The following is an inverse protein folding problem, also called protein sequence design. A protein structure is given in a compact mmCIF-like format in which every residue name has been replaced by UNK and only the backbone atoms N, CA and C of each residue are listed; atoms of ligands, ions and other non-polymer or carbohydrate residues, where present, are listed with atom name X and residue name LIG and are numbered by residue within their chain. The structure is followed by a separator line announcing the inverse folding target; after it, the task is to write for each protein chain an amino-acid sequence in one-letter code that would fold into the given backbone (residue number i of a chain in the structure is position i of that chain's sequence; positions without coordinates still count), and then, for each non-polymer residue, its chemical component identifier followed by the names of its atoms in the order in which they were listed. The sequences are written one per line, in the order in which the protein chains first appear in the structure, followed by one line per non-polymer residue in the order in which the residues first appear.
data_IF_091620441970
#
_entry.id   IF_091620441970
#
_cell.length_a   1.000
_cell.length_b   1.000
_cell.length_c   1.000
_cell.angle_alpha   90.00
_cell.angle_beta   90.00
_cell.angle_gamma   90.00
#
_symmetry.space_group_name_H-M   'P 1'
#
loop_
_entity.id
_entity.type
_entity.pdbx_description
1 polymer ?
#
# COMPACT_ATOMS: atom_id res chain seq x y z
N UNK A 1 24.71 15.56 -64.26
CA UNK A 1 23.79 15.76 -63.28
C UNK A 1 23.44 14.70 -61.97
N UNK A 2 24.28 14.76 -60.96
CA UNK A 2 24.70 13.73 -59.95
C UNK A 2 23.31 13.38 -59.48
N UNK A 3 22.74 12.82 -59.52
CA UNK A 3 21.33 12.46 -58.22
C UNK A 3 21.96 12.24 -56.84
N UNK A 4 21.62 13.34 -56.06
CA UNK A 4 21.93 12.88 -54.71
C UNK A 4 21.13 12.19 -53.85
N UNK A 5 21.77 10.75 -54.08
CA UNK A 5 20.91 9.73 -52.96
C UNK A 5 20.29 10.63 -51.99
N UNK A 6 18.69 10.11 -51.39
CA UNK A 6 18.40 10.35 -50.29
C UNK A 6 19.59 9.93 -49.16
N UNK A 7 19.38 10.29 -47.43
CA UNK A 7 20.30 8.88 -46.84
C UNK A 7 19.33 8.28 -46.32
N UNK A 8 19.71 6.49 -46.14
CA UNK A 8 18.79 5.69 -46.10
C UNK A 8 18.25 5.83 -44.74
N UNK A 9 16.87 5.77 -44.21
CA UNK A 9 16.57 5.77 -42.79
C UNK A 9 17.43 4.90 -42.01
N UNK A 10 17.74 5.63 -40.62
CA UNK A 10 18.50 4.59 -39.96
C UNK A 10 17.89 3.18 -39.47
N UNK A 11 18.63 1.96 -39.79
CA UNK A 11 17.81 1.03 -39.29
C UNK A 11 17.65 0.81 -37.84
N UNK A 12 16.32 -0.04 -37.39
CA UNK A 12 16.37 0.11 -36.13
C UNK A 12 17.15 -1.03 -35.25
N UNK A 13 16.88 -0.11 -34.18
CA UNK A 13 17.85 -1.22 -33.28
C UNK A 13 17.15 -2.55 -33.17
N UNK A 14 17.98 -3.62 -33.25
CA UNK A 14 17.59 -4.77 -32.28
C UNK A 14 16.58 -5.46 -31.68
N UNK A 15 15.43 -6.16 -31.67
CA UNK A 15 14.35 -6.11 -30.73
C UNK A 15 14.65 -6.37 -29.02
N UNK A 16 15.48 -7.04 -28.39
CA UNK A 16 16.06 -6.90 -27.37
C UNK A 16 16.26 -5.63 -26.79
N UNK A 17 17.42 -4.98 -27.28
CA UNK A 17 17.28 -3.09 -27.29
C UNK A 17 16.69 -2.54 -27.32
N UNK A 18 15.31 -2.75 -28.23
CA UNK A 18 14.28 -1.38 -28.10
C UNK A 18 13.90 -2.23 -26.83
N UNK A 19 13.46 -3.18 -26.04
CA UNK A 19 12.67 -3.33 -24.64
C UNK A 19 13.63 -3.12 -23.97
N UNK A 20 14.68 -2.83 -24.07
CA UNK A 20 15.41 -2.28 -23.03
C UNK A 20 15.33 -0.81 -22.52
N UNK A 21 15.45 -0.15 -23.67
CA UNK A 21 14.61 1.47 -24.38
C UNK A 21 13.45 1.36 -23.58
N UNK A 22 12.58 0.85 -24.08
CA UNK A 22 11.09 1.24 -23.21
C UNK A 22 11.06 0.96 -22.16
N UNK A 23 11.76 -0.56 -21.84
CA UNK A 23 11.91 -0.61 -20.09
C UNK A 23 12.66 1.10 -19.29
N UNK A 24 13.48 1.85 -19.62
CA UNK A 24 13.74 2.73 -19.60
C UNK A 24 13.56 3.96 -19.29
N UNK A 25 12.38 4.28 -20.60
CA UNK A 25 11.41 5.08 -21.14
C UNK A 25 10.15 5.16 -19.68
N UNK A 26 9.84 3.71 -19.79
CA UNK A 26 8.75 3.88 -19.14
C UNK A 26 9.08 4.16 -17.27
N UNK A 27 10.01 3.52 -16.75
CA UNK A 27 11.10 3.97 -15.31
C UNK A 27 10.82 5.70 -15.28
N UNK A 28 11.36 6.64 -16.58
CA UNK A 28 11.18 7.96 -16.46
C UNK A 28 9.85 8.66 -16.37
N UNK A 29 8.93 7.82 -17.09
CA UNK A 29 7.31 8.23 -16.48
C UNK A 29 6.62 8.02 -14.63
N UNK A 30 7.77 7.03 -14.17
CA UNK A 30 7.46 7.27 -12.51
C UNK A 30 7.83 8.31 -11.66
N UNK A 31 8.15 8.89 -11.93
CA UNK A 31 8.49 10.29 -10.80
C UNK A 31 7.22 11.07 -11.00
N UNK A 32 7.10 11.40 -12.65
CA UNK A 32 6.09 12.11 -12.49
C UNK A 32 4.39 11.92 -12.35
N UNK A 33 3.82 10.50 -12.22
CA UNK A 33 2.63 10.05 -11.60
C UNK A 33 3.00 10.02 -10.32
N UNK A 34 4.21 9.63 -9.48
CA UNK A 34 4.26 10.02 -8.17
C UNK A 34 3.91 11.24 -7.75
N UNK A 35 4.51 12.20 -8.58
CA UNK A 35 4.16 13.70 -7.80
C UNK A 35 2.76 14.28 -7.98
N UNK A 36 2.26 13.49 -9.04
CA UNK A 36 0.70 13.40 -9.21
C UNK A 36 0.12 14.55 -9.51
N UNK A 37 1.01 15.91 -10.00
CA UNK A 37 0.25 16.94 -10.49
C UNK A 37 -1.14 16.64 -11.54
N UNK A 38 -2.20 17.84 -11.34
CA UNK A 38 -3.29 17.58 -12.13
C UNK A 38 -3.02 18.80 -12.99
N UNK A 39 -3.52 18.04 -14.46
CA UNK A 39 -3.61 19.03 -15.50
C UNK A 39 -4.87 20.69 -15.24
N UNK A 40 -4.21 21.71 -15.22
CA UNK A 40 -5.20 22.78 -15.26
C UNK A 40 -5.91 22.72 -16.49
N UNK A 41 -7.44 22.47 -16.24
CA UNK A 41 -7.93 22.50 -17.66
C UNK A 41 -9.67 23.41 -17.10
N UNK A 42 -9.92 24.02 -18.22
CA UNK A 42 -11.11 24.81 -18.43
C UNK A 42 -12.03 24.45 -18.61
N UNK A 43 -12.10 23.47 -18.67
CA UNK A 43 -13.32 22.32 -19.57
C UNK A 43 -13.74 21.74 -18.03
N UNK A 44 -15.43 21.63 -18.15
CA UNK A 44 -16.21 21.08 -16.91
C UNK A 44 -15.98 19.88 -17.12
N UNK A 45 -15.55 18.93 -15.89
CA UNK A 45 -15.34 18.17 -15.52
C UNK A 45 -16.60 16.80 -15.83
N UNK A 46 -16.86 15.94 -16.44
CA UNK A 46 -17.34 14.81 -16.57
C UNK A 46 -16.96 13.64 -15.90
N UNK A 47 -17.35 13.28 -15.00
CA UNK A 47 -17.45 11.82 -13.73
C UNK A 47 -17.40 10.42 -14.44
N UNK A 48 -18.18 11.03 -15.71
CA UNK A 48 -18.44 9.06 -16.15
C UNK A 48 -17.50 9.06 -17.04
N UNK A 49 -17.20 10.49 -17.76
CA UNK A 49 -16.53 10.37 -19.56
C UNK A 49 -15.29 9.77 -19.07
N UNK A 50 -14.78 10.33 -17.49
CA UNK A 50 -13.36 9.87 -16.68
C UNK A 50 -13.37 8.44 -16.73
N UNK A 51 -14.57 8.12 -16.14
CA UNK A 51 -14.36 6.79 -15.72
C UNK A 51 -14.29 5.40 -16.67
N UNK A 52 -14.81 5.94 -17.53
CA UNK A 52 -15.02 5.34 -18.43
C UNK A 52 -13.62 5.23 -19.95
N UNK A 53 -12.92 5.99 -19.99
CA UNK A 53 -11.57 6.65 -20.51
C UNK A 53 -10.94 5.77 -19.85
N UNK A 54 -10.99 5.74 -18.42
CA UNK A 54 -9.61 5.27 -17.18
C UNK A 54 -10.00 3.57 -17.61
N UNK A 55 -11.02 3.10 -17.79
CA UNK A 55 -11.26 1.76 -17.47
C UNK A 55 -10.82 1.16 -19.28
N UNK A 56 -11.02 1.85 -20.39
CA UNK A 56 -10.79 1.83 -21.88
C UNK A 56 -9.42 1.68 -21.81
N UNK A 57 -8.49 2.49 -21.40
CA UNK A 57 -7.09 2.85 -20.96
C UNK A 57 -6.47 1.68 -20.58
N UNK A 58 -6.95 1.08 -19.55
CA UNK A 58 -6.39 -0.24 -18.88
C UNK A 58 -6.86 -1.65 -19.45
N UNK A 59 -7.89 -1.91 -19.71
CA UNK A 59 -8.18 -2.69 -20.96
C UNK A 59 -6.96 -2.59 -22.26
N UNK A 60 -6.61 -1.48 -22.56
CA UNK A 60 -5.71 -1.25 -23.51
C UNK A 60 -4.23 -1.47 -23.19
N UNK A 61 -3.97 -1.75 -22.06
CA UNK A 61 -2.67 -1.72 -21.55
C UNK A 61 -2.90 -3.03 -21.04
N UNK A 62 -4.08 -3.67 -20.43
CA UNK A 62 -3.66 -5.36 -20.32
C UNK A 62 -3.69 -6.07 -22.02
N UNK A 63 -4.06 -5.73 -23.01
CA UNK A 63 -4.43 -6.00 -24.43
C UNK A 63 -2.85 -5.73 -25.08
N UNK A 64 -1.85 -4.86 -24.70
CA UNK A 64 -0.57 -4.70 -25.04
C UNK A 64 0.46 -5.84 -24.50
N UNK A 65 0.14 -5.82 -22.87
CA UNK A 65 0.94 -6.78 -22.32
C UNK A 65 1.06 -8.08 -22.59
N UNK A 66 -0.52 -8.65 -23.22
CA UNK A 66 -0.48 -9.71 -23.58
C UNK A 66 0.30 -9.87 -24.83
N UNK A 67 -0.19 -8.81 -25.74
CA UNK A 67 0.47 -9.10 -26.99
C UNK A 67 2.15 -9.54 -27.22
N UNK A 68 2.76 -8.44 -26.20
CA UNK A 68 4.11 -8.24 -25.96
C UNK A 68 4.61 -9.25 -25.43
N UNK A 69 4.06 -9.55 -24.48
CA UNK A 69 4.66 -11.61 -23.75
C UNK A 69 4.42 -12.64 -24.69
N UNK A 70 3.41 -12.65 -25.54
CA UNK A 70 2.82 -13.72 -26.89
C UNK A 70 3.92 -13.82 -27.77
N UNK A 71 4.48 -12.45 -28.00
CA UNK A 71 5.51 -12.45 -29.07
C UNK A 71 6.88 -12.44 -28.88
N UNK A 72 7.26 -12.32 -27.45
CA UNK A 72 8.74 -12.28 -26.89
C UNK A 72 8.60 -13.46 -26.10
N UNK A 73 7.99 -13.91 -25.15
CA UNK A 73 8.40 -15.39 -25.13
C UNK A 73 7.95 -16.86 -25.03
N UNK A 74 7.37 -16.44 -26.89
CA UNK A 74 6.87 -17.57 -26.94
C UNK A 74 8.50 -18.66 -27.43
N UNK A 75 9.09 -19.39 -27.40
CA UNK A 75 9.97 -20.35 -27.88
C UNK A 75 9.20 -21.88 -28.32
N UNK A 76 10.17 -22.31 -29.56
CA UNK A 76 10.96 -22.13 -30.29
C UNK A 76 11.18 -20.90 -31.61
N UNK A 77 9.82 -19.77 -31.31
CA UNK A 77 9.70 -18.78 -32.44
C UNK A 77 11.01 -17.91 -32.35
N UNK A 78 11.27 -17.75 -33.89
CA UNK A 78 12.39 -16.49 -33.74
C UNK A 78 12.03 -15.22 -33.53
N UNK A 79 13.02 -14.53 -32.69
CA UNK A 79 12.57 -13.08 -32.28
C UNK A 79 11.50 -12.43 -33.45
N UNK A 80 10.84 -11.08 -33.15
CA UNK A 80 10.08 -10.31 -34.13
C UNK A 80 11.25 -9.49 -34.85
N UNK A 81 10.90 -9.44 -36.21
CA UNK A 81 11.75 -8.49 -36.96
C UNK A 81 12.20 -6.84 -36.05
N UNK A 82 12.91 -6.39 -36.53
CA UNK A 82 13.35 -4.85 -35.83
C UNK A 82 12.28 -4.20 -35.82
N UNK A 83 11.57 -3.76 -36.92
CA UNK A 83 10.19 -3.13 -37.29
C UNK A 83 9.18 -3.56 -36.69
N UNK A 84 8.67 -4.50 -36.34
CA UNK A 84 7.49 -5.41 -35.72
C UNK A 84 7.67 -5.13 -34.06
N UNK A 85 9.27 -5.47 -33.64
CA UNK A 85 9.47 -4.80 -32.20
C UNK A 85 9.48 -3.51 -31.71
N UNK A 86 9.90 -2.38 -32.91
CA UNK A 86 9.51 -1.76 -32.71
C UNK A 86 7.97 -0.34 -32.76
N UNK A 87 7.67 -1.49 -33.50
CA UNK A 87 5.50 -0.90 -33.16
C UNK A 87 5.22 -1.48 -32.20
N UNK A 88 5.50 -2.88 -31.66
CA UNK A 88 4.89 -2.98 -30.20
C UNK A 88 5.23 -2.18 -29.11
N UNK A 89 6.94 -1.82 -29.25
CA UNK A 89 7.71 -0.63 -28.17
C UNK A 89 6.39 0.52 -28.10
N UNK A 90 6.36 1.12 -29.30
CA UNK A 90 5.53 1.95 -29.54
C UNK A 90 4.64 2.37 -28.90
N UNK A 91 3.35 1.04 -29.47
CA UNK A 91 2.14 0.94 -28.69
C UNK A 91 1.87 0.66 -27.21
N UNK A 92 3.03 -0.02 -26.72
CA UNK A 92 3.28 -0.22 -25.30
C UNK A 92 3.51 1.56 -24.47
N UNK A 93 4.15 2.13 -25.11
CA UNK A 93 4.66 3.01 -24.98
C UNK A 93 3.14 4.16 -24.81
N UNK A 94 2.57 4.17 -25.70
CA UNK A 94 1.60 5.22 -26.11
C UNK A 94 0.82 4.67 -25.46
N UNK A 95 -0.09 3.60 -24.89
CA UNK A 95 -1.22 3.28 -24.02
C UNK A 95 -0.57 3.49 -22.47
N UNK A 96 0.42 3.57 -22.03
CA UNK A 96 1.04 3.94 -20.90
C UNK A 96 0.86 5.26 -20.85
N UNK A 97 1.05 5.83 -21.84
CA UNK A 97 1.26 7.23 -21.48
C UNK A 97 -0.29 8.07 -21.47
N UNK A 98 -1.03 7.01 -22.47
CA UNK A 98 -2.89 7.48 -22.59
C UNK A 98 -3.28 7.02 -21.09
N UNK A 99 -3.03 6.32 -20.05
CA UNK A 99 -3.45 6.18 -18.96
C UNK A 99 -3.07 7.15 -17.94
N UNK A 100 -1.73 7.21 -18.05
CA UNK A 100 -1.26 8.65 -17.51
C UNK A 100 -2.14 10.15 -17.65
N UNK A 101 -2.29 10.14 -18.82
CA UNK A 101 -3.14 11.25 -19.31
C UNK A 101 -4.30 11.45 -18.49
N UNK A 102 -4.97 10.02 -18.67
CA UNK A 102 -6.12 10.22 -18.04
C UNK A 102 -6.19 10.75 -16.99
N UNK A 103 -5.47 10.06 -15.83
CA UNK A 103 -5.35 10.39 -14.55
C UNK A 103 -4.82 12.05 -13.69
N UNK A 104 -3.91 12.39 -15.10
CA UNK A 104 -3.50 14.00 -14.59
C UNK A 104 -5.40 14.87 -15.06
N UNK A 105 -5.70 14.07 -15.51
CA UNK A 105 -7.28 14.97 -16.16
C UNK A 105 -8.10 15.05 -15.08
N UNK A 106 -7.87 14.01 -13.68
CA UNK A 106 -8.89 14.30 -12.72
C UNK A 106 -8.36 15.51 -11.99
N UNK A 107 -9.08 16.22 -11.36
CA UNK A 107 -9.38 17.71 -10.88
C UNK A 107 -8.51 17.29 -9.57
N UNK A 108 -8.03 18.37 -9.07
CA UNK A 108 -7.97 18.45 -7.65
C UNK A 108 -9.02 18.67 -6.54
N UNK A 109 -10.11 19.09 -7.10
CA UNK A 109 -11.53 19.11 -6.65
C UNK A 109 -12.58 18.09 -6.37
N UNK A 110 -12.00 17.27 -6.95
CA UNK A 110 -12.67 16.08 -6.94
C UNK A 110 -12.09 15.13 -6.11
N UNK A 111 -11.15 15.33 -4.67
CA UNK A 111 -10.58 14.71 -3.41
C UNK A 111 -9.72 14.46 -3.39
N UNK A 112 -8.48 14.68 -3.05
CA UNK A 112 -6.82 14.20 -2.22
C UNK A 112 -7.11 13.25 -2.17
N UNK A 113 -8.27 12.06 -1.59
CA UNK A 113 -7.98 10.95 -1.24
C UNK A 113 -8.47 9.82 -2.52
N UNK A 114 -9.22 10.25 -3.53
CA UNK A 114 -9.57 9.72 -4.38
C UNK A 114 -8.47 9.88 -5.54
N UNK A 115 -7.67 11.44 -5.59
CA UNK A 115 -6.50 11.16 -6.71
C UNK A 115 -5.57 10.08 -6.10
N UNK A 116 -4.92 10.22 -4.89
CA UNK A 116 -4.18 9.21 -4.22
C UNK A 116 -4.60 7.49 -4.42
N UNK A 117 -5.54 6.98 -4.84
CA UNK A 117 -6.07 5.81 -5.29
C UNK A 117 -5.49 5.57 -6.72
N UNK A 118 -6.92 6.65 -7.41
CA UNK A 118 -6.01 6.49 -9.01
C UNK A 118 -4.76 6.73 -9.42
N UNK A 119 -3.97 7.40 -8.28
CA UNK A 119 -2.27 7.52 -9.05
C UNK A 119 -1.64 6.53 -8.43
N UNK A 120 -2.32 5.52 -7.13
CA UNK A 120 -1.57 3.81 -7.14
C UNK A 120 -2.25 3.13 -8.04
N UNK A 121 -3.00 3.36 -8.49
CA UNK A 121 -3.47 1.86 -9.35
C UNK A 121 -2.99 2.50 -10.73
N UNK A 122 -2.46 3.51 -11.12
CA UNK A 122 -1.88 3.92 -12.12
C UNK A 122 -0.54 3.58 -12.31
N UNK A 123 0.04 3.81 -11.13
CA UNK A 123 1.76 3.68 -10.62
C UNK A 123 1.75 2.02 -10.63
N UNK A 124 0.87 1.07 -10.32
CA UNK A 124 1.13 -0.36 -10.46
C UNK A 124 1.14 -0.68 -11.68
N UNK A 125 0.17 -0.20 -12.58
CA UNK A 125 0.28 -0.62 -13.48
C UNK A 125 1.33 0.10 -14.88
N UNK A 126 2.12 1.06 -14.04
CA UNK A 126 3.09 1.35 -14.97
C UNK A 126 4.17 0.39 -14.60
N UNK A 127 4.36 0.58 -13.17
CA UNK A 127 5.64 -0.34 -12.57
C UNK A 127 5.97 -1.99 -13.29
N UNK A 128 4.17 -2.52 -13.03
CA UNK A 128 4.25 -3.77 -13.80
C UNK A 128 5.03 -4.14 -14.98
N UNK A 129 4.10 -2.77 -16.35
CA UNK A 129 4.85 -3.05 -17.32
C UNK A 129 5.87 -2.69 -17.59
N UNK A 130 6.82 -2.10 -17.02
CA UNK A 130 8.17 -1.85 -16.96
C UNK A 130 8.90 -2.85 -16.62
N UNK A 131 8.37 -3.72 -15.70
CA UNK A 131 9.08 -5.42 -15.03
C UNK A 131 8.87 -6.20 -15.90
N UNK A 132 7.69 -5.77 -16.48
CA UNK A 132 7.27 -7.24 -17.59
C UNK A 132 8.65 -7.17 -19.05
N UNK A 133 8.75 -5.74 -19.84
CA UNK A 133 9.42 -5.02 -20.59
C UNK A 133 10.80 -5.82 -19.89
N UNK A 134 11.08 -5.48 -18.92
CA UNK A 134 12.89 -5.92 -18.26
C UNK A 134 12.87 -7.14 -18.61
N UNK A 135 12.11 -8.20 -17.69
CA UNK A 135 12.36 -9.24 -18.21
C UNK A 135 12.27 -10.07 -18.89
N UNK A 136 11.32 -9.51 -20.30
CA UNK A 136 11.42 -10.16 -21.51
C UNK A 136 12.95 -9.82 -22.16
N UNK A 137 13.37 -8.39 -22.23
CA UNK A 137 14.57 -7.80 -22.01
C UNK A 137 15.40 -8.76 -22.00
N UNK A 138 15.48 -9.72 -20.89
CA UNK A 138 16.91 -10.24 -20.21
C UNK A 138 16.74 -11.64 -20.01
N UNK A 139 15.31 -12.07 -20.22
CA UNK A 139 15.97 -13.61 -20.45
C UNK A 139 15.98 -14.03 -21.42
N UNK A 140 17.35 -15.01 -21.56
CA UNK A 140 18.06 -15.26 -22.64
C UNK A 140 16.76 -16.79 -23.14
N UNK A 141 16.78 -16.54 -24.48
CA UNK A 141 16.07 -17.57 -25.40
C UNK A 141 16.65 -19.15 -25.16
N UNK A 142 17.79 -19.80 -24.21
CA UNK A 142 18.54 -20.51 -23.97
C UNK A 142 18.08 -21.42 -22.59
N UNK A 143 17.12 -22.04 -22.48
CA UNK A 143 17.05 -23.02 -21.30
C UNK A 143 15.77 -23.81 -21.65
N UNK A 144 15.86 -24.79 -21.98
CA UNK A 144 14.53 -25.43 -22.38
C UNK A 144 14.27 -26.40 -21.10
N UNK A 145 14.32 -26.27 -19.84
CA UNK A 145 14.84 -26.12 -18.06
C UNK A 145 13.86 -25.53 -17.62
N UNK A 146 13.71 -24.34 -17.99
CA UNK A 146 13.03 -23.15 -16.87
C UNK A 146 12.02 -22.43 -17.96
N UNK A 147 10.75 -23.10 -18.05
CA UNK A 147 9.84 -22.76 -19.68
C UNK A 147 9.29 -22.16 -18.13
N UNK A 148 9.72 -21.87 -17.22
CA UNK A 148 8.48 -20.43 -16.80
C UNK A 148 7.92 -19.45 -17.12
N UNK A 149 6.70 -19.73 -17.95
CA UNK A 149 6.09 -18.96 -18.42
C UNK A 149 6.43 -17.26 -17.97
N UNK A 150 6.90 -16.74 -18.57
CA UNK A 150 7.17 -14.81 -18.13
C UNK A 150 5.50 -14.78 -18.02
N UNK A 151 5.00 -14.36 -16.80
CA UNK A 151 3.83 -13.89 -16.28
C UNK A 151 3.31 -12.30 -16.61
N UNK A 152 2.54 -11.77 -17.30
CA UNK A 152 2.30 -10.86 -17.40
C UNK A 152 1.55 -10.48 -16.22
N UNK A 153 0.96 -11.37 -15.17
CA UNK A 153 -0.18 -11.59 -14.16
C UNK A 153 -0.10 -10.38 -13.65
N UNK A 154 1.14 -9.81 -13.18
CA UNK A 154 1.08 -8.35 -12.56
C UNK A 154 0.54 -7.04 -13.22
N UNK A 155 0.79 -6.83 -14.56
CA UNK A 155 -0.27 -6.16 -15.23
C UNK A 155 -1.95 -6.65 -15.41
N UNK A 156 -1.70 -7.56 -15.91
CA UNK A 156 -3.17 -8.19 -15.49
C UNK A 156 -4.01 -7.73 -14.12
N UNK A 157 -3.73 -8.07 -12.84
CA UNK A 157 -4.31 -7.98 -11.86
C UNK A 157 -4.25 -6.39 -11.55
N UNK A 158 -3.11 -5.18 -12.00
CA UNK A 158 -3.34 -3.96 -11.58
C UNK A 158 -4.27 -3.32 -12.59
N UNK A 159 -4.68 -3.88 -14.19
CA UNK A 159 -5.39 -3.03 -15.05
C UNK A 159 -7.19 -3.70 -14.10
N UNK A 160 -7.07 -4.62 -13.76
CA UNK A 160 -8.39 -5.47 -13.36
C UNK A 160 -8.65 -4.50 -11.95
N UNK A 161 -7.90 -4.12 -11.33
CA UNK A 161 -8.47 -3.56 -10.13
C UNK A 161 -8.78 -2.09 -10.35
N UNK A 162 -8.57 -1.71 -11.54
CA UNK A 162 -9.18 0.18 -12.24
C UNK A 162 -10.67 0.25 -12.04
N UNK A 163 -11.31 -1.31 -12.29
CA UNK A 163 -13.14 -0.84 -12.25
C UNK A 163 -13.48 -1.26 -10.95
N UNK A 164 -12.74 -1.28 -9.95
CA UNK A 164 -12.69 -1.42 -8.82
C UNK A 164 -12.36 -0.48 -7.46
N UNK A 165 -12.02 0.80 -8.02
CA UNK A 165 -11.77 2.19 -7.46
C UNK A 165 -12.80 2.31 -7.41
N UNK A 166 -13.01 3.47 -5.83
CA UNK A 166 -14.49 4.15 -5.67
C UNK A 166 -14.38 4.97 -6.53
N UNK A 167 -15.55 5.84 -7.05
CA UNK A 167 -16.14 6.91 -8.03
C UNK A 167 -15.83 7.98 -7.58
N UNK A 168 -16.60 8.54 -6.70
CA UNK A 168 -16.34 9.41 -5.36
C UNK A 168 -15.41 9.55 -4.39
N UNK A 169 -15.10 10.80 -3.89
CA UNK A 169 -14.17 11.16 -2.73
C UNK A 169 -14.47 10.57 -1.09
N UNK A 170 -16.29 10.35 -1.23
CA UNK A 170 -16.82 9.90 -0.26
C UNK A 170 -16.71 8.51 0.16
N UNK A 171 -17.05 7.49 -1.08
CA UNK A 171 -16.64 6.02 -1.24
C UNK A 171 -14.74 5.89 -1.24
N UNK A 172 -14.18 6.32 -1.33
CA UNK A 172 -12.50 6.28 -1.14
C UNK A 172 -12.17 7.02 -0.06
N UNK A 173 -12.70 7.57 0.85
CA UNK A 173 -12.65 7.91 2.50
C UNK A 173 -12.99 6.83 3.20
N UNK A 174 -14.45 6.45 2.52
CA UNK A 174 -14.92 4.81 3.12
C UNK A 174 -13.82 3.81 2.98
N UNK A 175 -13.07 3.22 2.07
CA UNK A 175 -12.08 2.36 1.19
C UNK A 175 -10.77 2.63 2.64
N UNK A 176 -10.51 3.90 2.49
CA UNK A 176 -9.20 3.98 3.47
C UNK A 176 -9.53 4.23 5.18
N UNK A 177 -10.13 4.26 5.29
CA UNK A 177 -10.80 4.50 6.59
C UNK A 177 -11.41 2.86 7.04
N UNK A 178 -12.15 1.81 6.16
CA UNK A 178 -12.53 0.24 6.47
C UNK A 178 -10.62 -0.10 6.46
N UNK A 179 -9.74 0.13 5.16
CA UNK A 179 -8.34 -0.83 5.38
C UNK A 179 -7.61 -0.21 6.70
N UNK A 180 -7.96 0.63 7.37
CA UNK A 180 -7.56 1.65 8.77
C UNK A 180 -7.23 0.51 9.89
N UNK A 181 -8.90 0.50 9.60
CA UNK A 181 -9.95 -0.14 10.79
C UNK A 181 -9.46 -1.70 10.57
N UNK A 182 -9.19 -2.16 9.74
CA UNK A 182 -8.19 -3.78 9.50
C UNK A 182 -6.66 -3.84 9.72
N UNK A 183 -6.23 -2.74 9.83
CA UNK A 183 -4.72 -3.06 9.81
C UNK A 183 -4.99 -2.70 11.53
N UNK A 184 -5.51 -1.51 11.89
CA UNK A 184 -5.37 -1.83 13.70
C UNK A 184 -6.02 -2.78 14.24
N UNK A 185 -6.84 -3.92 13.65
CA UNK A 185 -7.57 -4.82 14.22
C UNK A 185 -6.90 -6.03 13.83
N UNK A 186 -5.62 -6.14 12.86
CA UNK A 186 -4.96 -7.08 13.01
C UNK A 186 -3.52 -7.37 13.78
N UNK A 187 -3.41 -5.88 13.78
CA UNK A 187 -2.03 -5.53 15.31
C UNK A 187 -2.88 -5.79 16.19
N UNK A 188 -3.97 -5.32 16.62
CA UNK A 188 -4.40 -5.54 18.06
C UNK A 188 -4.64 -6.87 19.08
N UNK A 189 -5.17 -7.61 17.35
CA UNK A 189 -5.36 -9.49 17.15
C UNK A 189 -4.02 -9.91 17.68
N UNK A 190 -3.17 -9.35 16.86
CA UNK A 190 -1.23 -10.62 17.32
C UNK A 190 -1.35 -9.65 18.67
N UNK A 191 -1.46 -8.56 19.03
CA UNK A 191 -0.93 -8.07 20.42
C UNK A 191 -1.17 -8.96 21.47
N UNK A 192 -2.83 -9.24 21.09
CA UNK A 192 -3.81 -10.32 22.45
C UNK A 192 -3.03 -11.64 22.28
N UNK A 193 -2.95 -12.24 20.97
CA UNK A 193 -1.97 -13.25 20.70
C UNK A 193 -1.27 -13.50 21.81
N UNK A 194 -0.47 -12.49 21.10
CA UNK A 194 1.20 -12.85 21.72
C UNK A 194 1.50 -12.81 23.74
N UNK A 195 0.44 -11.95 24.07
CA UNK A 195 0.14 -12.26 25.44
C UNK A 195 -0.39 -13.28 25.86
N UNK A 196 -1.64 -13.70 25.61
CA UNK A 196 -2.42 -14.97 25.84
C UNK A 196 -1.29 -16.17 25.84
N UNK A 197 -0.68 -15.85 25.00
CA UNK A 197 0.78 -17.54 24.71
C UNK A 197 1.65 -17.26 25.36
N UNK A 198 1.84 -15.92 25.95
CA UNK A 198 3.05 -15.42 26.80
C UNK A 198 4.28 -15.35 25.92
N UNK A 199 4.60 -15.78 24.17
CA UNK A 199 5.12 -16.02 23.66
C UNK A 199 5.23 -14.52 22.89
N UNK A 200 6.08 -14.08 22.50
CA UNK A 200 6.13 -12.66 22.32
C UNK A 200 6.80 -12.51 20.29
N UNK A 201 7.21 -13.62 20.32
CA UNK A 201 7.73 -13.98 19.10
C UNK A 201 7.52 -15.49 18.08
N UNK A 202 5.96 -15.90 18.96
CA UNK A 202 5.44 -17.14 18.47
C UNK A 202 4.97 -16.99 16.83
N UNK A 203 4.21 -16.06 16.43
CA UNK A 203 4.20 -15.34 15.05
C UNK A 203 5.69 -15.48 13.98
N UNK A 204 6.50 -15.15 14.47
CA UNK A 204 7.44 -14.58 14.00
C UNK A 204 8.64 -16.30 13.37
N UNK A 205 8.49 -17.17 14.37
CA UNK A 205 9.30 -18.26 13.89
C UNK A 205 8.47 -18.86 13.40
N UNK A 206 6.70 -19.15 13.41
CA UNK A 206 6.39 -20.01 12.46
C UNK A 206 6.17 -19.85 10.86
N UNK A 207 6.80 -18.68 10.47
CA UNK A 207 6.81 -18.62 8.92
C UNK A 207 7.56 -19.61 8.43
N UNK A 208 8.62 -20.09 8.72
CA UNK A 208 9.81 -20.59 8.35
C UNK A 208 9.38 -22.40 8.04
N UNK A 209 8.49 -22.75 8.47
CA UNK A 209 8.49 -24.29 9.25
C UNK A 209 6.87 -24.91 7.74
N UNK A 210 7.03 -24.38 6.51
CA UNK A 210 6.08 -24.86 5.40
C UNK A 210 7.13 -25.16 4.07
N UNK A 211 8.58 -25.94 4.54
CA UNK A 211 9.01 -27.10 3.60
C UNK A 211 9.79 -27.96 4.36
N UNK A 212 9.74 -28.74 4.67
CA UNK A 212 10.56 -30.30 4.75
C UNK A 212 9.80 -31.20 5.24
N UNK A 213 9.00 -32.04 4.65
CA UNK A 213 8.83 -33.50 5.11
C UNK A 213 9.87 -34.10 4.32
N UNK A 214 11.31 -34.74 5.17
CA UNK A 214 11.88 -36.03 5.00
C UNK A 214 13.32 -36.13 4.95
N UNK A 215 13.65 -36.81 6.34
CA UNK A 215 14.30 -37.95 6.31
C UNK A 215 14.81 -38.15 7.60
N UNK A 216 14.66 -39.51 7.84
CA UNK A 216 15.24 -40.38 9.06
C UNK A 216 16.32 -40.18 9.58
N UNK A 217 16.95 -40.40 10.74
CA UNK A 217 18.18 -40.32 11.06
C UNK A 217 18.83 -40.11 12.59
N UNK A 218 18.90 -40.98 13.35
CA UNK A 218 20.15 -40.89 14.87
C UNK A 218 19.77 -40.06 15.59
N UNK A 219 19.56 -40.47 16.73
CA UNK A 219 20.19 -39.71 17.48
C UNK A 219 21.57 -39.46 17.95
N UNK A 220 21.93 -37.96 18.24
CA UNK A 220 22.81 -37.35 19.45
C UNK A 220 22.95 -36.27 19.40
N UNK A 221 22.58 -36.59 21.46
CA UNK A 221 22.17 -35.79 22.24
C UNK A 221 23.61 -34.29 22.36
N UNK A 222 22.64 -33.44 21.78
CA UNK A 222 23.81 -32.26 22.62
C UNK A 222 23.02 -31.27 22.46
N UNK A 223 22.70 -31.38 23.98
CA UNK A 223 22.10 -30.06 24.99
C UNK A 223 23.38 -28.71 24.47
N UNK A 224 22.92 -28.10 23.42
CA UNK A 224 23.48 -26.72 23.44
C UNK A 224 22.09 -25.75 24.43
N UNK A 225 22.82 -25.75 25.37
CA UNK A 225 21.88 -24.96 26.19
C UNK A 225 21.64 -23.57 25.38
N UNK A 226 20.53 -23.27 25.60
CA UNK A 226 19.49 -21.92 25.01
C UNK A 226 20.15 -20.98 26.21
N UNK A 227 20.46 -20.45 25.27
CA UNK A 227 21.17 -19.04 26.69
C UNK A 227 20.14 -18.64 27.55
N UNK A 228 19.92 -18.80 28.47
CA UNK A 228 19.18 -18.62 30.02
C UNK A 228 18.51 -16.81 29.42
N UNK A 229 18.03 -16.63 28.53
CA UNK A 229 17.49 -14.88 27.25
C UNK A 229 16.14 -14.53 28.61
N UNK A 230 16.51 -14.32 29.73
CA UNK A 230 16.00 -13.36 30.46
C UNK A 230 14.96 -12.22 29.31
N UNK A 231 15.85 -11.54 28.81
CA UNK A 231 15.62 -10.69 28.14
C UNK A 231 14.40 -10.87 26.72
N UNK A 232 14.03 -12.26 26.90
CA UNK A 232 13.27 -13.14 25.46
C UNK A 232 12.04 -12.99 26.11
N UNK A 233 11.76 -13.00 26.98
CA UNK A 233 10.48 -12.72 27.91
C UNK A 233 9.53 -11.73 28.76
N UNK A 234 8.29 -11.44 29.00
CA UNK A 234 7.84 -10.57 28.99
C UNK A 234 7.69 -10.95 30.81
N UNK A 235 8.41 -9.94 31.83
CA UNK A 235 8.50 -9.50 33.46
C UNK A 235 7.28 -9.33 33.35
N UNK A 236 6.65 -9.92 34.71
CA UNK A 236 5.24 -9.08 35.34
C UNK A 236 4.86 -7.73 35.27
N UNK A 237 5.78 -6.83 36.13
CA UNK A 237 5.56 -5.83 35.46
C UNK A 237 5.72 -5.33 33.68
N UNK A 238 6.26 -5.84 32.84
CA UNK A 238 6.21 -5.81 31.84
C UNK A 238 4.73 -5.94 31.31
N UNK A 239 4.12 -6.96 31.62
CA UNK A 239 2.98 -7.35 31.48
C UNK A 239 1.41 -6.68 32.11
N UNK A 240 1.77 -5.99 33.16
CA UNK A 240 1.18 -4.58 33.78
C UNK A 240 0.87 -3.92 33.18
N UNK A 241 2.23 -3.43 32.02
CA UNK A 241 1.93 -2.15 31.33
C UNK A 241 1.66 -2.36 29.87
N UNK A 242 1.33 -3.52 29.48
CA UNK A 242 1.02 -3.93 28.33
C UNK A 242 -0.57 -3.84 28.21
N UNK A 243 -0.69 -4.05 29.40
CA UNK A 243 -2.62 -3.81 29.61
C UNK A 243 -2.89 -2.82 29.32
N UNK A 244 -2.62 -1.58 29.94
CA UNK A 244 -3.01 -0.32 29.15
C UNK A 244 -2.54 0.19 27.60
N UNK A 245 -2.00 -0.74 27.11
CA UNK A 245 -1.11 -0.50 25.58
C UNK A 245 -2.43 -0.96 24.89
N UNK A 246 -2.77 -2.40 25.04
CA UNK A 246 -3.61 -3.14 24.36
C UNK A 246 -5.04 -2.19 24.87
N UNK A 247 -5.37 -1.71 25.80
CA UNK A 247 -6.22 -1.01 25.91
C UNK A 247 -6.42 0.25 24.98
N UNK A 248 -5.76 1.22 24.72
CA UNK A 248 -5.19 2.26 23.91
C UNK A 248 -4.83 1.73 22.54
N UNK A 249 -4.89 0.78 22.16
CA UNK A 249 -5.22 0.00 20.92
C UNK A 249 -6.60 -0.48 20.34
N UNK A 250 -7.09 -0.78 21.25
CA UNK A 250 -8.60 -1.47 21.10
C UNK A 250 -9.42 0.10 20.97
N UNK A 251 -9.20 1.09 21.50
CA UNK A 251 -9.79 2.35 21.58
C UNK A 251 -9.61 2.94 20.42
N UNK A 252 -7.97 2.62 19.85
CA UNK A 252 -7.76 3.31 18.13
C UNK A 252 -8.74 2.51 17.31
N UNK A 253 -9.04 1.08 17.54
CA UNK A 253 -10.11 0.17 16.82
C UNK A 253 -11.49 0.98 16.81
N UNK A 254 -12.01 1.23 17.89
CA UNK A 254 -13.36 2.05 18.20
C UNK A 254 -13.32 3.34 17.61
N UNK A 255 -12.27 4.10 17.71
CA UNK A 255 -12.54 5.37 16.70
C UNK A 255 -12.36 5.28 15.53
N UNK A 256 -11.83 4.46 14.82
CA UNK A 256 -11.51 4.02 13.76
C UNK A 256 -13.18 3.83 13.17
N UNK A 257 -13.74 2.70 13.84
CA UNK A 257 -15.12 2.15 13.15
C UNK A 257 -15.85 3.13 13.25
N UNK A 258 -16.40 4.40 14.60
CA UNK A 258 -16.81 5.14 14.69
C UNK A 258 -17.04 6.22 13.64
N UNK A 259 -15.49 6.58 13.36
CA UNK A 259 -15.56 7.99 12.45
C UNK A 259 -15.92 7.16 11.14
N UNK A 260 -15.72 6.12 11.05
CA UNK A 260 -16.20 5.06 9.64
C UNK A 260 -17.33 5.32 9.79
N UNK A 261 -18.25 4.58 10.67
CA UNK A 261 -19.70 4.96 10.60
C UNK A 261 -20.48 6.45 10.48
N UNK A 262 -19.78 7.58 10.86
CA UNK A 262 -19.76 8.72 10.87
C UNK A 262 -20.09 9.67 9.36
N UNK A 263 -18.86 8.98 8.88
CA UNK A 263 -18.69 9.41 7.66
C UNK A 263 -20.15 8.80 6.75
N UNK A 264 -20.10 7.29 6.89
CA UNK A 264 -21.29 6.53 5.87
C UNK A 264 -22.39 7.10 5.76
N UNK A 265 -22.93 7.23 7.45
CA UNK A 265 -24.22 7.75 7.70
C UNK A 265 -24.50 9.76 7.25
N UNK A 266 -23.08 10.11 7.67
CA UNK A 266 -23.72 11.80 7.47
C UNK A 266 -22.40 12.03 6.15
N UNK A 267 -21.82 11.68 6.04
CA UNK A 267 -20.58 12.25 4.61
C UNK A 267 -21.41 12.84 3.53
N UNK A 268 -20.86 14.09 3.35
CA UNK A 268 -21.67 14.14 1.42
C UNK A 268 -20.61 14.42 0.92
N UNK A 269 -21.15 14.39 -0.39
CA UNK A 269 -19.61 14.78 -1.46
C UNK A 269 -19.83 15.00 -1.94
N UNK A 270 -19.94 16.19 -1.95
CA UNK A 270 -19.76 17.77 -1.62
C UNK A 270 -18.90 18.49 -0.95
N UNK A 271 -18.26 17.65 0.40
CA UNK A 271 -17.53 17.88 1.65
C UNK A 271 -16.25 17.68 1.30
N UNK A 272 -15.94 17.36 0.00
CA UNK A 272 -14.41 17.19 -0.03
C UNK A 272 -13.53 17.09 0.76
N UNK A 273 -13.10 18.46 0.96
CA UNK A 273 -11.73 19.40 2.03
C UNK A 273 -12.00 17.93 3.35
N UNK A 274 -13.40 18.27 4.03
CA UNK A 274 -13.54 17.83 5.24
C UNK A 274 -13.28 15.74 5.42
N UNK A 275 -13.45 15.67 3.98
CA UNK A 275 -13.57 13.90 4.03
C UNK A 275 -12.02 13.73 4.21
N UNK A 276 -11.12 14.54 3.48
CA UNK A 276 -9.77 14.16 2.94
C UNK A 276 -9.42 14.79 4.22
N UNK A 277 -9.51 15.67 5.17
CA UNK A 277 -8.63 16.03 6.88
C UNK A 277 -9.52 14.96 7.35
N UNK A 278 -10.21 13.96 7.51
CA UNK A 278 -10.81 12.63 7.97
C UNK A 278 -9.77 12.11 8.01
N UNK A 279 -9.50 11.75 6.67
CA UNK A 279 -8.55 10.47 5.97
C UNK A 279 -6.89 10.84 6.38
N UNK A 280 -6.77 11.75 5.93
CA UNK A 280 -5.02 12.21 6.36
C UNK A 280 -4.98 11.69 7.72
N UNK A 281 -5.60 12.55 8.86
CA UNK A 281 -5.31 12.37 10.35
C UNK A 281 -5.49 10.14 10.52
N UNK A 282 -6.88 9.78 9.83
CA UNK A 282 -6.76 8.25 10.05
C UNK A 282 -5.84 7.51 9.79
N UNK A 283 -5.22 8.22 8.88
CA UNK A 283 -3.47 7.16 7.83
C UNK A 283 -2.84 7.22 9.29
N UNK A 284 -2.61 8.25 9.77
CA UNK A 284 -1.68 8.48 10.75
C UNK A 284 -1.89 7.13 12.51
N UNK A 285 -3.35 6.75 12.33
CA UNK A 285 -3.56 6.04 13.49
C UNK A 285 -2.89 4.34 13.19
N UNK A 286 -2.98 3.84 12.49
CA UNK A 286 -2.60 2.33 12.39
C UNK A 286 -0.70 2.41 12.38
N UNK A 287 0.30 3.30 11.33
CA UNK A 287 1.66 3.70 12.33
C UNK A 287 2.03 3.47 13.81
N UNK A 288 1.07 4.60 13.71
CA UNK A 288 1.27 4.73 15.37
C UNK A 288 0.71 3.61 16.44
N UNK A 289 -0.10 3.15 16.18
CA UNK A 289 -0.34 1.61 16.29
C UNK A 289 1.14 0.96 16.59
N UNK A 290 1.41 0.70 15.12
CA UNK A 290 2.50 0.13 14.81
C UNK A 290 3.98 -0.11 15.81
N UNK A 291 3.86 1.34 15.81
CA UNK A 291 5.33 1.64 16.87
C UNK A 291 5.16 1.08 18.03
N UNK A 292 3.99 1.48 18.63
CA UNK A 292 3.36 1.21 20.25
C UNK A 292 3.33 -0.48 20.16
N UNK A 293 3.21 -1.29 19.20
CA UNK A 293 3.39 -2.42 19.28
C UNK A 293 4.68 -3.12 19.44
N UNK A 294 5.28 -2.64 18.49
CA UNK A 294 6.86 -3.20 18.30
C UNK A 294 7.56 -2.42 19.31
N UNK A 295 7.42 -1.20 20.20
CA UNK A 295 8.02 -1.02 21.84
C UNK A 295 7.60 -1.93 23.07
N UNK A 296 6.43 -2.68 22.84
CA UNK A 296 6.38 -3.57 24.09
C UNK A 296 6.84 -5.02 23.46
N UNK A 297 7.77 -5.03 22.81
CA UNK A 297 8.67 -6.61 22.70
C UNK A 297 9.78 -6.60 23.20
N UNK A 298 9.85 -7.68 23.81
CA UNK A 298 11.18 -7.69 24.85
C UNK A 298 12.63 -7.44 23.95
N UNK A 299 13.64 -6.77 24.77
CA UNK A 299 13.78 -6.39 25.72
C UNK A 299 12.48 -5.32 25.94
N UNK A 300 11.77 -4.55 26.95
CA UNK A 300 11.35 -3.70 26.79
C UNK A 300 11.86 -2.43 27.22
N UNK A 301 11.86 -1.09 26.84
CA UNK A 301 12.23 0.18 27.05
C UNK A 301 10.97 1.24 27.19
N UNK A 302 10.73 0.97 28.62
CA UNK A 302 9.16 1.56 29.28
C UNK A 302 9.05 3.50 28.38
N UNK A 303 10.38 3.91 28.60
CA UNK A 303 10.58 5.46 28.17
C UNK A 303 10.15 5.67 26.70
N UNK A 304 10.38 4.06 25.85
CA UNK A 304 9.89 4.14 24.44
C UNK A 304 8.46 3.80 24.35
N UNK A 305 7.88 2.94 25.20
CA UNK A 305 6.73 2.62 25.10
C UNK A 305 6.22 3.59 25.13
N UNK A 306 5.87 4.45 26.65
CA UNK A 306 5.79 5.54 26.83
C UNK A 306 5.77 6.95 26.02
N UNK A 307 6.47 7.20 24.75
CA UNK A 307 6.62 7.87 23.98
C UNK A 307 5.67 7.18 22.93
N UNK A 308 5.72 6.52 22.35
CA UNK A 308 4.86 5.47 21.31
C UNK A 308 3.25 5.70 21.79
N UNK A 309 2.91 5.48 22.73
CA UNK A 309 1.81 6.07 23.32
C UNK A 309 1.49 7.19 23.45
N UNK A 310 2.08 7.92 23.70
CA UNK A 310 1.37 9.41 23.93
C UNK A 310 1.48 10.24 22.51
N UNK A 311 2.09 9.85 21.74
CA UNK A 311 2.02 9.73 19.89
C UNK A 311 0.72 9.20 19.74
N UNK A 312 0.71 8.62 19.94
CA UNK A 312 -0.78 7.50 19.22
C UNK A 312 -1.76 8.31 20.23
N UNK A 313 -1.82 8.82 21.30
CA UNK A 313 -2.89 9.50 22.00
C UNK A 313 -2.94 10.75 21.23
N UNK A 314 -2.22 11.72 21.00
CA UNK A 314 -2.04 12.73 20.18
C UNK A 314 -3.09 12.61 18.97
N UNK A 315 -2.26 11.61 18.25
CA UNK A 315 -3.59 11.34 17.07
C UNK A 315 -4.54 11.12 17.34
N UNK A 316 -4.86 10.56 17.95
CA UNK A 316 -6.16 10.33 18.07
C UNK A 316 -7.17 10.97 18.60
N UNK A 317 -6.58 11.86 19.38
CA UNK A 317 -7.50 13.05 19.97
C UNK A 317 -7.53 14.22 18.63
N UNK A 318 -6.30 13.75 18.32
CA UNK A 318 -6.60 14.99 16.73
C UNK A 318 -7.95 14.51 15.37
N UNK A 319 -7.61 13.08 15.68
CA UNK A 319 -8.64 12.72 14.46
C UNK A 319 -10.03 12.66 15.24
N UNK A 320 -10.41 12.87 16.75
CA UNK A 320 -11.78 12.72 17.03
C UNK A 320 -12.14 14.60 17.10
N UNK A 321 -11.06 15.70 17.31
CA UNK A 321 -11.23 16.72 16.64
C UNK A 321 -11.96 16.95 15.55
N UNK A 322 -11.30 16.63 14.67
CA UNK A 322 -11.09 17.01 13.23
C UNK A 322 -12.61 16.56 12.84
N UNK A 323 -13.21 14.96 13.32
CA UNK A 323 -14.42 14.38 13.21
C UNK A 323 -15.47 15.40 13.65
N UNK A 324 -15.31 15.98 14.98
CA UNK A 324 -16.22 16.63 15.55
C UNK A 324 -16.42 17.81 14.83
N UNK A 325 -14.93 18.56 14.28
CA UNK A 325 -15.53 19.94 13.86
C UNK A 325 -15.97 19.21 12.13
N UNK A 326 -16.31 18.87 11.80
CA UNK A 326 -16.58 18.52 10.20
C UNK A 326 -18.31 18.20 10.54
N UNK A 327 -18.86 18.06 9.37
CA UNK A 327 -19.91 17.78 8.82
C UNK A 327 -20.61 16.37 9.40
N UNK A 328 -19.85 15.61 9.19
CA UNK A 328 -19.84 14.19 9.88
C UNK A 328 -20.47 13.88 11.06
N UNK A 329 -20.62 14.82 12.17
CA UNK A 329 -20.72 14.69 13.35
C UNK A 329 -22.00 15.87 13.04
N UNK A 330 -22.90 15.84 13.18
CA UNK A 330 -24.25 16.91 13.14
C UNK A 330 -24.15 16.73 14.77
N UNK A 331 -24.82 17.52 15.55
CA UNK A 331 -25.17 17.40 17.02
C UNK A 331 -26.32 16.75 17.23
N UNK A 332 -26.93 16.64 17.78
CA UNK A 332 -26.20 15.45 19.00
C UNK A 332 -25.34 14.11 19.18
N UNK A 333 -25.41 13.77 17.68
CA UNK A 333 -24.36 12.67 17.93
C UNK A 333 -23.24 12.44 17.74
N UNK A 334 -22.44 13.81 18.20
CA UNK A 334 -21.02 13.65 18.72
C UNK A 334 -20.50 13.31 20.31
N UNK A 335 -21.83 12.95 21.10
CA UNK A 335 -21.97 12.19 22.30
C UNK A 335 -20.75 11.10 22.29
N UNK A 336 -20.07 10.17 21.33
CA UNK A 336 -19.24 8.80 21.70
C UNK A 336 -17.70 10.09 21.76
N UNK A 337 -17.81 11.05 21.20
CA UNK A 337 -16.36 11.30 21.13
C UNK A 337 -15.81 11.59 22.54
N UNK A 338 -16.63 12.55 23.34
CA UNK A 338 -16.25 12.97 24.78
C UNK A 338 -15.68 11.36 25.20
N UNK A 339 -16.81 10.03 25.35
CA UNK A 339 -16.11 9.18 25.67
C UNK A 339 -14.97 8.17 25.86
N UNK A 340 -14.78 8.28 23.86
CA UNK A 340 -13.53 7.84 24.11
C UNK A 340 -12.34 8.69 24.09
N UNK A 341 -12.29 9.91 23.92
CA UNK A 341 -11.37 11.02 24.62
C UNK A 341 -11.20 10.60 25.76
N UNK A 342 -11.66 10.22 26.70
CA UNK A 342 -11.77 9.77 28.45
C UNK A 342 -11.26 8.95 28.81
N UNK A 343 -11.67 7.64 27.61
CA UNK A 343 -11.24 6.19 27.55
C UNK A 343 -9.55 6.05 27.33
N UNK A 344 -9.15 6.75 26.45
CA UNK A 344 -7.88 7.35 25.70
C UNK A 344 -7.13 7.59 26.74
N UNK A 345 -7.16 8.85 27.53
CA UNK A 345 -6.84 9.80 28.79
C UNK A 345 -6.27 8.84 30.00
N UNK A 346 -7.61 7.92 30.10
CA UNK A 346 -7.27 6.91 30.69
C UNK A 346 -6.32 6.05 30.87
N UNK A 347 -6.25 5.67 29.66
CA UNK A 347 -5.39 4.75 29.28
C UNK A 347 -3.91 5.32 29.27
N UNK A 348 -3.81 6.83 28.72
CA UNK A 348 -2.19 7.03 28.87
C UNK A 348 -2.04 7.46 30.67
N UNK A 349 -2.57 7.86 31.41
CA UNK A 349 -2.47 7.96 32.45
C UNK A 349 -1.90 6.71 33.43
N UNK A 350 -2.42 5.74 33.17
CA UNK A 350 -2.05 4.65 33.42
C UNK A 350 -0.65 4.08 32.90
N UNK A 351 -0.33 4.31 31.58
CA UNK A 351 0.84 4.07 31.19
C UNK A 351 1.96 5.25 31.88
N UNK A 352 1.87 6.75 32.07
CA UNK A 352 2.52 7.31 32.51
C UNK A 352 3.23 7.28 33.98
N UNK A 353 1.87 6.49 34.77
CA UNK A 353 2.15 5.72 36.53
C UNK A 353 2.98 4.57 36.02
N UNK A 354 3.00 3.71 35.62
CA UNK A 354 3.63 2.67 35.29
C UNK A 354 5.03 3.07 34.93
N UNK A 355 5.32 4.04 33.93
CA UNK A 355 6.51 3.87 33.24
C UNK A 355 7.31 5.02 34.24
N UNK A 356 6.92 5.25 35.46
CA UNK A 356 7.38 6.77 36.15
C UNK A 356 8.67 6.92 36.94
N UNK A 357 8.80 5.61 37.29
CA UNK A 357 9.89 4.97 38.12
C UNK A 357 11.04 5.12 37.53
N UNK A 358 11.31 4.92 35.87
CA UNK A 358 12.28 4.84 35.13
C UNK A 358 12.91 5.99 34.67
N UNK A 359 12.38 7.10 35.02
CA UNK A 359 12.67 8.67 34.88
C UNK A 359 13.32 9.12 35.77
N UNK A 360 13.12 8.29 36.97
CA UNK A 360 14.02 9.13 38.83
C UNK A 360 14.96 8.43 38.67
N UNK A 361 16.03 7.88 38.23
CA UNK A 361 17.36 7.03 38.17
C UNK A 361 18.01 7.79 36.50
#
# INVERSE_FOLDING_TARGET
MASAAAPAAPTPAPPLEQLRHLAGDLRLLLPGVRVGEAQETTKEFSREAFWRRLNEAAEQVSREATTLTEVFSRLPRPLPSSQEAQRLCEQVHASITAIIEVYYSLPKDQGITLRKLVRSATLDIVEGMAQLVEVLSTTPAQSPENSDLISCNNVWVACEQVPQIPRDNKAAALLMLTKNVDLVKDAHEEMERAVEECDPYHGLLNDDEEDNSDSHGDEQDHVLGCPNNQDSYWSEEDQELIIPCLALVRASKACLKKVRVSVAENGKKDQVTQLDDIVDISDEISPSVDDLALSIYPPMCYLTVRMSAAKLVSVLKKALEITKASHVTPQPEDSWIPLLINAIDHCMDRIKELTQNELEL
#
